data_IF_178253985592
#
_entry.id   IF_178253985592
#
_cell.length_a   1.000
_cell.length_b   1.000
_cell.length_c   1.000
_cell.angle_alpha   90.00
_cell.angle_beta   90.00
_cell.angle_gamma   90.00
#
_symmetry.space_group_name_H-M   'P 1'
#
loop_
_entity.id
_entity.type
_entity.pdbx_description
1 polymer ?
#
# COMPACT_ATOMS: atom_id res chain seq x y z
N UNK A 1 -17.90 18.91 -30.03
CA UNK A 1 -18.76 17.32 -30.01
C UNK A 1 -18.08 16.28 -29.38
N UNK A 2 -16.90 16.04 -29.21
CA UNK A 2 -16.04 14.38 -29.15
C UNK A 2 -16.09 14.58 -27.31
N UNK A 3 -15.93 15.56 -26.55
CA UNK A 3 -15.75 15.42 -25.16
C UNK A 3 -16.80 14.80 -24.68
N UNK A 4 -18.39 14.72 -25.24
CA UNK A 4 -19.75 14.40 -24.87
C UNK A 4 -19.39 13.63 -24.77
N UNK A 5 -19.28 12.58 -26.10
CA UNK A 5 -19.28 11.79 -26.61
C UNK A 5 -18.08 10.16 -25.78
N UNK A 6 -17.16 11.10 -25.45
CA UNK A 6 -15.91 10.46 -24.63
C UNK A 6 -16.17 10.35 -23.60
N UNK A 7 -17.09 11.48 -22.91
CA UNK A 7 -17.58 11.13 -21.44
C UNK A 7 -18.40 10.04 -21.17
N UNK A 8 -19.61 9.96 -22.12
CA UNK A 8 -20.59 8.88 -22.28
C UNK A 8 -19.87 8.07 -22.36
N UNK A 9 -18.55 7.77 -23.17
CA UNK A 9 -17.88 6.29 -23.49
C UNK A 9 -17.42 5.74 -22.09
N UNK A 10 -16.70 6.64 -21.70
CA UNK A 10 -15.86 6.50 -20.08
C UNK A 10 -16.99 6.05 -19.11
N UNK A 11 -18.22 6.49 -19.35
CA UNK A 11 -19.03 6.43 -17.71
C UNK A 11 -19.91 5.09 -18.41
N UNK A 12 -20.17 4.36 -19.44
CA UNK A 12 -20.35 3.42 -19.87
C UNK A 12 -19.44 2.23 -19.51
N UNK A 13 -18.13 2.42 -19.80
CA UNK A 13 -16.89 1.20 -19.45
C UNK A 13 -16.95 1.51 -17.79
N UNK A 14 -17.49 2.74 -17.30
CA UNK A 14 -17.44 2.43 -15.92
C UNK A 14 -18.35 1.54 -15.08
N UNK A 15 -18.86 1.31 -16.08
CA UNK A 15 -20.87 0.71 -15.09
C UNK A 15 -20.18 -0.67 -15.79
N UNK A 16 -19.92 -0.81 -17.01
CA UNK A 16 -19.55 -2.56 -17.31
C UNK A 16 -18.65 -3.07 -16.50
N UNK A 17 -17.15 -2.35 -16.46
CA UNK A 17 -16.91 -2.85 -14.83
C UNK A 17 -16.42 -2.85 -14.16
N UNK A 18 -17.21 -2.02 -13.16
CA UNK A 18 -17.94 -1.41 -11.99
C UNK A 18 -16.95 -0.22 -11.28
N UNK A 19 -16.26 0.13 -12.31
CA UNK A 19 -15.65 1.50 -11.66
C UNK A 19 -15.74 2.78 -12.47
N UNK A 20 -15.19 3.66 -11.65
CA UNK A 20 -15.81 5.41 -11.86
C UNK A 20 -15.39 5.83 -13.07
N UNK A 21 -15.72 7.00 -13.28
CA UNK A 21 -15.60 7.45 -14.61
C UNK A 21 -13.91 8.31 -14.24
N UNK A 22 -13.67 8.68 -13.51
CA UNK A 22 -12.19 9.63 -12.92
C UNK A 22 -11.26 7.94 -13.14
N UNK A 23 -11.83 6.98 -12.51
CA UNK A 23 -10.95 5.38 -12.52
C UNK A 23 -10.40 5.58 -14.02
N UNK A 24 -11.45 5.34 -14.56
CA UNK A 24 -11.03 5.14 -16.66
C UNK A 24 -10.21 6.03 -17.44
N UNK A 25 -10.66 7.26 -16.44
CA UNK A 25 -9.90 8.25 -17.04
C UNK A 25 -8.15 8.04 -17.13
N UNK A 26 -8.19 8.12 -15.48
CA UNK A 26 -6.87 7.60 -15.04
C UNK A 26 -6.25 6.61 -15.95
N UNK A 27 -6.66 5.35 -16.10
CA UNK A 27 -5.98 4.56 -16.62
C UNK A 27 -5.87 4.61 -18.19
N UNK A 28 -6.59 5.25 -19.41
CA UNK A 28 -6.67 5.98 -20.10
C UNK A 28 -5.35 6.65 -20.30
N UNK A 29 -5.33 7.58 -19.41
CA UNK A 29 -3.96 8.68 -19.42
C UNK A 29 -2.48 8.25 -18.76
N UNK A 30 -2.50 6.84 -17.99
CA UNK A 30 -1.99 6.08 -18.54
C UNK A 30 -1.43 5.13 -19.09
N UNK A 31 -2.06 4.42 -20.07
CA UNK A 31 -2.20 3.93 -21.34
C UNK A 31 -1.49 4.94 -22.32
N UNK A 32 -1.99 5.77 -22.74
CA UNK A 32 -1.91 7.28 -24.00
C UNK A 32 -0.19 7.47 -23.28
N UNK A 33 0.01 7.55 -22.33
CA UNK A 33 1.63 7.76 -21.62
C UNK A 33 2.43 7.01 -21.96
N UNK A 34 1.99 5.33 -21.55
CA UNK A 34 3.35 4.31 -21.38
C UNK A 34 2.30 2.85 -22.24
N UNK A 35 1.37 3.08 -22.63
CA UNK A 35 0.75 1.64 -23.13
C UNK A 35 0.24 0.82 -22.44
N UNK A 36 0.39 -0.68 -22.21
CA UNK A 36 -0.09 -1.46 -21.49
C UNK A 36 0.89 -2.08 -20.29
N UNK A 37 2.34 -1.52 -20.46
CA UNK A 37 2.89 -1.37 -19.25
C UNK A 37 2.64 -0.12 -18.38
N UNK A 38 2.41 0.72 -18.71
CA UNK A 38 1.50 1.65 -17.89
C UNK A 38 0.57 1.51 -17.22
N UNK A 39 -0.05 0.41 -17.13
CA UNK A 39 -1.57 -0.53 -16.35
C UNK A 39 -1.01 -1.18 -15.92
N UNK A 40 0.12 -1.79 -15.24
CA UNK A 40 0.62 -2.37 -14.20
C UNK A 40 0.18 -1.86 -13.10
N UNK A 41 0.09 -2.74 -11.89
CA UNK A 41 -0.08 -2.03 -10.59
C UNK A 41 1.31 -1.18 -10.16
N UNK A 42 0.78 -0.19 -10.25
CA UNK A 42 2.19 0.66 -9.15
C UNK A 42 2.38 -0.23 -7.86
N UNK A 43 3.53 -0.21 -7.49
CA UNK A 43 3.95 -0.74 -6.29
C UNK A 43 2.59 0.40 -5.19
N UNK A 44 1.95 -0.18 -4.53
CA UNK A 44 1.07 0.57 -3.37
C UNK A 44 2.13 1.77 -3.10
N UNK A 45 1.49 3.24 -3.07
CA UNK A 45 2.59 4.49 -2.17
C UNK A 45 2.21 3.99 -0.43
N UNK A 46 3.06 3.43 -0.05
CA UNK A 46 2.78 3.23 1.06
C UNK A 46 4.30 2.07 1.72
N UNK A 47 5.48 3.02 2.12
CA UNK A 47 6.34 2.49 2.50
C UNK A 47 6.21 1.62 3.76
N UNK A 48 5.95 0.58 3.74
CA UNK A 48 5.69 -0.02 5.24
C UNK A 48 7.05 0.09 6.36
N UNK A 49 6.76 0.70 7.45
CA UNK A 49 7.76 1.37 7.90
C UNK A 49 9.07 0.24 8.29
N UNK A 50 9.84 1.03 7.86
CA UNK A 50 11.35 -0.29 7.62
C UNK A 50 12.03 0.01 9.10
N UNK A 51 11.70 -1.62 10.18
CA UNK A 51 11.82 -1.77 11.12
C UNK A 51 13.53 -2.32 11.25
N UNK A 52 14.25 -1.85 11.57
CA UNK A 52 15.30 -2.18 11.65
C UNK A 52 15.47 -4.26 11.90
N UNK A 53 16.22 -4.67 11.73
CA UNK A 53 16.32 -6.09 11.53
C UNK A 53 16.95 -6.97 13.26
N UNK A 54 17.96 -5.82 12.77
CA UNK A 54 18.64 -6.12 14.39
C UNK A 54 17.70 -5.96 15.74
N UNK A 55 16.93 -4.92 15.97
CA UNK A 55 16.07 -4.66 16.41
C UNK A 55 14.91 -5.78 16.84
N UNK A 56 14.18 -6.41 15.51
CA UNK A 56 13.52 -7.46 15.50
C UNK A 56 14.08 -8.74 16.41
N UNK A 57 15.24 -9.21 15.82
CA UNK A 57 16.54 -10.36 16.32
C UNK A 57 16.33 -9.83 17.97
N UNK A 58 16.95 -8.74 17.89
CA UNK A 58 17.19 -8.44 19.69
C UNK A 58 15.81 -8.51 20.62
N UNK A 59 14.72 -8.30 19.87
CA UNK A 59 13.38 -8.15 21.03
C UNK A 59 12.78 -9.47 20.66
N UNK A 60 12.98 -10.59 19.76
CA UNK A 60 12.10 -11.75 19.63
C UNK A 60 13.12 -12.45 20.40
N UNK A 61 14.26 -12.48 20.86
CA UNK A 61 15.55 -13.32 21.21
C UNK A 61 15.15 -13.38 23.15
N UNK A 62 14.25 -11.79 22.96
CA UNK A 62 13.40 -11.89 24.51
C UNK A 62 12.30 -12.13 24.99
N UNK A 63 11.76 -12.48 25.85
CA UNK A 63 10.17 -12.64 26.41
C UNK A 63 9.48 -11.26 25.80
N UNK A 64 8.32 -11.02 25.83
CA UNK A 64 7.44 -10.38 25.66
C UNK A 64 7.84 -9.62 27.03
N UNK A 65 7.78 -7.82 27.41
CA UNK A 65 7.81 -7.29 28.40
C UNK A 65 6.76 -7.05 29.52
N UNK A 66 6.61 -7.57 30.43
CA UNK A 66 5.51 -7.75 31.13
C UNK A 66 4.60 -6.47 31.29
N UNK A 67 5.07 -4.91 30.75
CA UNK A 67 4.02 -4.43 30.37
C UNK A 67 2.90 -4.62 28.97
N UNK A 68 3.08 -5.76 28.44
CA UNK A 68 2.61 -6.48 27.54
C UNK A 68 1.43 -6.95 27.42
N UNK A 69 1.73 -7.53 28.56
CA UNK A 69 0.43 -8.61 29.06
C UNK A 69 0.31 -10.14 28.24
N UNK A 70 1.52 -10.18 27.56
CA UNK A 70 1.74 -11.45 26.67
C UNK A 70 2.63 -11.73 27.02
N UNK A 71 2.92 -13.36 26.63
CA UNK A 71 3.53 -14.91 26.48
C UNK A 71 4.77 -14.79 25.61
N UNK A 72 4.37 -14.44 24.41
CA UNK A 72 5.00 -14.57 23.29
C UNK A 72 4.61 -13.26 22.32
N UNK A 73 5.45 -12.76 21.62
CA UNK A 73 5.25 -11.95 20.37
C UNK A 73 4.24 -12.43 19.48
N UNK A 74 3.21 -11.77 18.64
CA UNK A 74 2.98 -11.59 17.79
C UNK A 74 3.44 -10.61 16.87
N UNK A 75 3.20 -11.31 15.02
CA UNK A 75 4.11 -9.94 14.44
C UNK A 75 3.83 -8.61 14.67
N UNK A 76 2.25 -8.51 14.86
CA UNK A 76 1.88 -7.11 15.04
C UNK A 76 2.24 -6.29 16.13
N UNK A 77 2.05 -7.27 17.76
CA UNK A 77 2.36 -6.51 18.53
C UNK A 77 4.25 -6.39 18.92
N UNK A 78 4.57 -6.53 18.26
CA UNK A 78 6.16 -6.80 18.05
C UNK A 78 6.31 -5.44 17.00
N UNK A 79 5.49 -5.42 16.15
CA UNK A 79 5.77 -3.96 14.84
C UNK A 79 5.24 -2.93 15.79
N UNK A 80 4.12 -3.01 16.35
CA UNK A 80 3.57 -1.54 17.06
C UNK A 80 4.75 -1.26 18.60
N UNK A 81 5.83 -2.24 19.28
CA UNK A 81 6.50 -1.76 20.21
C UNK A 81 7.67 -1.27 19.53
N UNK A 82 8.10 -1.79 18.45
CA UNK A 82 9.55 -1.45 17.90
C UNK A 82 9.11 -0.12 17.10
N UNK A 83 7.94 0.52 16.42
CA UNK A 83 7.45 1.56 16.02
C UNK A 83 7.75 2.39 17.10
N UNK A 84 7.00 2.05 18.31
CA UNK A 84 6.81 3.57 19.52
C UNK A 84 8.53 3.44 20.01
N UNK A 85 9.08 2.22 20.36
CA UNK A 85 10.82 2.58 20.38
C UNK A 85 11.46 3.31 19.31
N UNK A 86 10.74 3.92 18.38
CA UNK A 86 11.50 4.10 17.21
C UNK A 86 12.65 3.54 16.49
N UNK A 87 12.76 1.69 16.62
CA UNK A 87 13.37 1.51 15.93
C UNK A 87 12.78 1.22 14.22
N UNK A 88 13.56 2.28 14.07
CA UNK A 88 14.07 2.52 12.01
C UNK A 88 14.85 2.27 11.69
N UNK A 89 15.02 1.39 10.61
CA UNK A 89 16.73 1.43 9.65
C UNK A 89 16.76 2.67 8.90
N UNK A 90 17.82 3.01 8.99
CA UNK A 90 18.69 3.83 8.42
C UNK A 90 18.66 3.20 7.15
N UNK A 91 18.44 3.94 6.07
CA UNK A 91 18.76 3.45 4.70
C UNK A 91 20.17 3.80 3.97
#
# INVERSE_FOLDING_TARGET
MLLAADGTANAAIGRQVGVSTPTVLAWRNRYDAGGIDALVDLPRSGRPPVIDEAAIITHTLNPPPDDVAVTHWSARLLADHLTKAGCRSAS
#
